data_IF_553905127501
#
_entry.id   IF_553905127501
#
_cell.length_a   1.000
_cell.length_b   1.000
_cell.length_c   1.000
_cell.angle_alpha   90.00
_cell.angle_beta   90.00
_cell.angle_gamma   90.00
#
_symmetry.space_group_name_H-M   'P 1'
#
loop_
_entity.id
_entity.type
_entity.pdbx_description
1 polymer ?
#
# COMPACT_ATOMS: atom_id res chain seq x y z
N UNK A 1 -14.97 -9.30 3.75
CA UNK A 1 -13.65 -9.01 3.71
C UNK A 1 -13.29 -8.21 4.69
N UNK A 2 -12.09 -9.02 5.03
CA UNK A 2 -11.68 -7.60 6.14
C UNK A 2 -10.40 -6.66 4.96
N UNK A 3 -9.87 -5.96 6.17
CA UNK A 3 -8.52 -5.50 6.03
C UNK A 3 -7.44 -6.43 7.15
N UNK A 4 -6.27 -6.62 6.88
CA UNK A 4 -5.35 -7.22 7.96
C UNK A 4 -5.73 -7.05 9.30
N UNK A 5 -5.51 -5.37 9.49
CA UNK A 5 -5.32 -5.69 11.23
C UNK A 5 -7.04 -5.67 11.57
N UNK A 6 -8.28 -4.90 10.89
CA UNK A 6 -9.41 -5.19 11.70
C UNK A 6 -9.42 -6.80 11.64
N UNK A 7 -9.22 -7.91 10.51
CA UNK A 7 -9.28 -9.26 11.38
C UNK A 7 -8.64 -9.31 12.62
N UNK A 8 -7.22 -8.69 12.78
CA UNK A 8 -5.96 -9.49 13.52
C UNK A 8 -7.30 -8.58 14.85
N UNK A 9 -7.79 -7.51 15.11
CA UNK A 9 -8.54 -6.71 16.35
C UNK A 9 -9.74 -7.94 16.68
N UNK A 10 -10.47 -8.37 15.81
CA UNK A 10 -11.95 -9.45 15.89
C UNK A 10 -10.99 -10.21 16.22
N UNK A 11 -9.74 -11.27 16.84
CA UNK A 11 -9.50 -12.12 17.06
C UNK A 11 -9.28 -12.57 18.44
N UNK A 12 -9.70 -10.94 19.31
CA UNK A 12 -9.88 -10.91 20.55
C UNK A 12 -11.44 -10.28 20.90
N UNK A 13 -12.21 -10.40 19.95
CA UNK A 13 -13.75 -9.77 20.42
C UNK A 13 -14.56 -10.95 20.06
N UNK A 14 -15.21 -11.60 18.98
CA UNK A 14 -15.86 -11.86 18.07
C UNK A 14 -15.65 -13.16 17.29
N UNK A 15 -14.01 -13.26 16.81
CA UNK A 15 -13.26 -14.19 16.22
C UNK A 15 -12.26 -15.00 16.96
N UNK A 16 -12.37 -14.81 18.51
CA UNK A 16 -11.34 -15.77 19.81
C UNK A 16 -10.95 -16.85 19.10
N UNK A 17 -9.49 -17.54 18.36
CA UNK A 17 -9.25 -18.47 17.75
C UNK A 17 -9.17 -19.46 18.79
N UNK A 18 -9.62 -21.07 18.40
CA UNK A 18 -9.33 -22.15 18.75
C UNK A 18 -8.19 -22.89 18.23
N UNK A 19 -7.78 -22.71 17.22
CA UNK A 19 -6.54 -22.88 16.84
C UNK A 19 -5.55 -22.16 15.86
N UNK A 20 -4.22 -22.11 16.49
CA UNK A 20 -3.65 -20.84 14.95
C UNK A 20 -2.24 -22.09 14.54
N UNK A 21 -2.50 -22.15 13.05
CA UNK A 21 -1.75 -23.07 12.64
C UNK A 21 -0.39 -22.09 11.61
N UNK A 22 0.84 -22.05 12.28
CA UNK A 22 1.76 -21.11 11.60
C UNK A 22 2.97 -21.86 11.25
N UNK A 23 3.67 -20.91 10.53
CA UNK A 23 5.18 -21.32 10.43
C UNK A 23 6.19 -20.16 10.70
N UNK A 24 7.20 -21.31 11.04
CA UNK A 24 8.55 -20.67 11.19
C UNK A 24 9.89 -21.05 10.93
N UNK A 25 11.01 -20.43 10.71
CA UNK A 25 12.28 -20.77 10.34
C UNK A 25 12.91 -22.19 11.03
N UNK A 26 13.08 -21.93 12.30
CA UNK A 26 13.53 -22.86 13.33
C UNK A 26 12.93 -22.85 15.01
N UNK A 27 12.80 -24.01 15.45
CA UNK A 27 12.38 -23.89 16.85
C UNK A 27 13.33 -24.39 17.04
N UNK A 28 13.43 -24.85 18.62
CA UNK A 28 14.11 -25.64 19.89
C UNK A 28 13.22 -26.30 20.56
N UNK A 29 13.75 -27.19 21.23
CA UNK A 29 12.52 -28.36 21.98
C UNK A 29 11.80 -27.79 23.34
N UNK A 30 12.21 -25.95 23.74
CA UNK A 30 11.03 -25.63 24.81
C UNK A 30 9.74 -25.09 23.84
N UNK A 31 9.65 -25.24 22.31
CA UNK A 31 8.69 -24.06 21.63
C UNK A 31 9.25 -23.04 21.11
N UNK A 32 10.12 -22.00 21.38
CA UNK A 32 10.62 -20.98 21.13
C UNK A 32 10.57 -20.96 19.51
N UNK A 33 10.46 -20.20 19.57
CA UNK A 33 10.17 -20.04 17.32
C UNK A 33 10.78 -18.66 17.12
N UNK A 34 11.63 -19.09 15.88
CA UNK A 34 12.49 -18.04 15.39
C UNK A 34 11.54 -17.71 13.42
N UNK A 35 11.43 -16.64 13.22
CA UNK A 35 10.54 -16.42 12.32
C UNK A 35 11.42 -15.77 11.14
N UNK A 36 11.91 -14.79 11.69
CA UNK A 36 13.15 -14.22 10.75
C UNK A 36 12.70 -13.00 10.04
N UNK A 37 12.96 -12.69 8.84
CA UNK A 37 12.15 -12.21 7.94
C UNK A 37 10.96 -12.33 7.68
N UNK A 38 10.45 -13.10 7.92
CA UNK A 38 8.89 -13.35 7.40
C UNK A 38 8.21 -13.77 8.62
N UNK A 39 8.34 -12.99 9.78
CA UNK A 39 7.57 -12.78 10.85
C UNK A 39 6.20 -12.59 10.74
N UNK A 40 6.25 -11.51 9.93
CA UNK A 40 4.32 -11.35 9.22
C UNK A 40 3.50 -10.98 10.15
N UNK A 41 2.60 -12.20 10.77
CA UNK A 41 1.40 -11.85 11.07
C UNK A 41 1.61 -12.97 12.18
N UNK A 42 2.52 -13.25 12.11
CA UNK A 42 2.71 -14.45 12.92
C UNK A 42 2.33 -14.07 14.78
N UNK A 43 3.07 -12.88 15.50
CA UNK A 43 2.85 -12.84 16.76
C UNK A 43 1.34 -12.37 16.93
N UNK A 44 0.58 -11.78 15.66
CA UNK A 44 -0.77 -10.99 16.37
C UNK A 44 -1.84 -12.39 16.01
N UNK A 45 -1.27 -13.43 14.99
CA UNK A 45 -2.37 -14.69 15.28
C UNK A 45 -2.23 -15.61 16.35
N UNK A 46 -1.08 -15.65 16.92
CA UNK A 46 -0.37 -16.43 17.78
C UNK A 46 -0.81 -16.10 19.22
N UNK A 47 -0.46 -14.85 19.33
CA UNK A 47 -1.32 -13.86 20.83
C UNK A 47 -2.45 -14.25 21.41
N UNK A 48 -3.40 -13.95 20.08
CA UNK A 48 -4.72 -14.17 20.38
C UNK A 48 -5.37 -15.55 20.35
N UNK A 49 -4.72 -16.91 20.18
CA UNK A 49 -4.98 -18.39 20.54
C UNK A 49 -3.93 -18.37 21.83
N UNK A 50 -3.36 -17.99 21.99
CA UNK A 50 -1.85 -18.96 23.13
C UNK A 50 -2.77 -18.21 24.70
N UNK A 51 -3.15 -16.72 24.78
CA UNK A 51 -3.76 -16.31 25.70
C UNK A 51 -5.64 -16.29 25.94
N UNK A 52 -6.15 -17.18 25.07
CA UNK A 52 -7.87 -17.77 25.10
C UNK A 52 -7.68 -19.43 25.38
N UNK A 53 -6.83 -20.00 25.82
CA UNK A 53 -7.22 -21.58 26.13
C UNK A 53 -7.34 -22.11 24.68
N UNK A 54 -6.19 -21.55 23.35
CA UNK A 54 -6.24 -21.99 21.93
C UNK A 54 -5.47 -23.02 21.96
N UNK A 55 -5.20 -23.64 20.65
CA UNK A 55 -3.95 -24.63 20.16
C UNK A 55 -3.20 -24.28 19.39
N UNK A 56 -1.59 -23.76 19.68
CA UNK A 56 -0.48 -23.05 18.14
C UNK A 56 -0.21 -24.34 18.31
N UNK A 57 0.06 -24.45 16.94
CA UNK A 57 1.31 -25.73 16.01
C UNK A 57 1.63 -24.51 15.17
N UNK A 58 3.38 -24.49 15.48
CA UNK A 58 4.30 -24.36 14.27
C UNK A 58 4.96 -25.53 13.53
N UNK A 59 4.56 -25.38 12.35
CA UNK A 59 5.30 -25.91 11.27
C UNK A 59 7.08 -25.33 11.33
N UNK A 60 7.72 -25.74 11.42
CA UNK A 60 9.40 -25.40 11.21
C UNK A 60 9.94 -26.51 10.49
N UNK A 61 11.59 -25.15 9.41
CA UNK A 61 12.04 -25.89 8.44
C UNK A 61 13.29 -26.86 9.26
N UNK A 62 13.28 -26.56 10.54
CA UNK A 62 14.71 -27.16 11.25
C UNK A 62 14.00 -26.98 12.77
N UNK A 63 14.39 -28.37 13.55
CA UNK A 63 14.39 -28.53 14.62
C UNK A 63 15.90 -28.30 15.69
N UNK A 64 16.26 -27.29 16.13
CA UNK A 64 17.73 -27.59 17.28
C UNK A 64 17.23 -27.70 18.45
N UNK A 65 18.57 -28.33 18.83
CA UNK A 65 18.65 -28.93 20.51
C UNK A 65 18.58 -27.93 21.33
N UNK A 66 19.48 -26.70 21.07
CA UNK A 66 19.56 -26.27 22.53
C UNK A 66 19.03 -24.42 21.60
N UNK A 67 18.79 -23.58 22.74
CA UNK A 67 17.91 -22.76 22.70
C UNK A 67 18.83 -21.03 21.91
N UNK A 68 20.35 -21.69 22.45
CA UNK A 68 21.41 -21.00 21.77
C UNK A 68 21.82 -21.22 20.06
N UNK A 69 21.00 -21.98 19.65
CA UNK A 69 20.78 -22.45 18.12
C UNK A 69 20.12 -21.67 17.56
N UNK A 70 19.20 -21.13 18.57
CA UNK A 70 17.78 -19.75 17.48
C UNK A 70 19.08 -18.41 17.33
N UNK A 71 18.94 -18.13 15.93
CA UNK A 71 19.40 -16.88 15.63
C UNK A 71 18.67 -15.68 16.96
N UNK A 72 17.32 -15.65 17.32
CA UNK A 72 16.51 -15.04 17.98
C UNK A 72 15.69 -15.64 18.25
N UNK A 73 14.60 -15.29 19.47
CA UNK A 73 13.43 -16.03 19.61
C UNK A 73 12.50 -15.10 19.55
N UNK A 74 11.61 -15.21 18.21
CA UNK A 74 10.37 -14.38 17.59
C UNK A 74 9.41 -14.51 18.22
N UNK A 75 8.68 -16.05 18.46
CA UNK A 75 7.58 -16.29 19.43
C UNK A 75 8.27 -17.18 20.58
N UNK A 76 7.94 -16.63 22.24
CA UNK A 76 8.30 -17.29 23.43
C UNK A 76 7.88 -18.72 23.13
N UNK A 77 8.32 -19.61 23.19
CA UNK A 77 7.84 -20.86 23.28
C UNK A 77 6.59 -21.41 24.14
N UNK A 78 6.53 -20.73 25.41
CA UNK A 78 5.35 -20.52 25.93
C UNK A 78 4.16 -19.91 25.60
N UNK A 79 4.17 -19.82 24.33
CA UNK A 79 2.73 -19.46 23.26
C UNK A 79 2.63 -20.61 22.17
N UNK A 80 3.17 -21.46 22.79
CA UNK A 80 3.26 -22.77 21.35
C UNK A 80 2.90 -23.98 21.87
N UNK A 81 2.13 -24.76 21.62
CA UNK A 81 1.52 -25.67 21.97
C UNK A 81 2.30 -27.10 21.58
N UNK A 82 2.54 -26.87 20.19
CA UNK A 82 3.26 -27.96 19.43
C UNK A 82 4.11 -27.21 18.57
N UNK A 83 5.67 -28.27 18.38
CA UNK A 83 6.27 -27.55 16.99
C UNK A 83 6.32 -29.06 16.42
N UNK A 84 6.12 -29.30 14.85
CA UNK A 84 6.58 -29.99 13.83
C UNK A 84 7.31 -29.13 12.84
N UNK A 85 8.49 -30.34 12.92
CA UNK A 85 9.40 -30.35 11.25
C UNK A 85 8.62 -30.48 10.28
N UNK A 86 8.58 -29.86 9.41
CA UNK A 86 7.83 -30.10 8.27
C UNK A 86 8.77 -30.55 7.17
N UNK A 87 7.93 -31.21 6.37
CA UNK A 87 8.42 -31.95 4.97
C UNK A 87 9.38 -31.43 4.18
N UNK A 88 9.54 -30.48 4.10
CA UNK A 88 10.35 -28.82 3.39
C UNK A 88 10.44 -27.63 4.33
N UNK A 89 10.77 -26.88 3.26
CA UNK A 89 10.98 -25.85 3.89
C UNK A 89 9.68 -24.52 3.56
N UNK A 90 8.62 -23.94 4.45
CA UNK A 90 7.52 -23.53 4.07
C UNK A 90 7.63 -22.35 2.79
N UNK A 91 6.79 -22.52 2.24
CA UNK A 91 6.52 -21.66 1.28
C UNK A 91 6.33 -20.15 1.36
N UNK A 92 7.04 -19.30 0.17
CA UNK A 92 7.00 -17.98 0.48
C UNK A 92 7.03 -17.55 -0.92
N UNK A 93 5.62 -16.95 -1.18
CA UNK A 93 5.83 -15.98 -2.20
C UNK A 93 6.08 -14.36 -2.38
N UNK A 94 6.55 -14.59 -3.83
CA UNK A 94 7.60 -12.94 -3.72
C UNK A 94 6.39 -11.95 -4.34
N UNK A 95 5.59 -11.48 -3.38
CA UNK A 95 4.23 -11.67 -3.92
C UNK A 95 4.42 -10.09 -3.87
N UNK A 96 5.14 -9.33 -3.78
CA UNK A 96 5.00 -7.46 -3.90
C UNK A 96 6.43 -7.29 -5.19
N UNK A 97 7.38 -8.41 -5.45
CA UNK A 97 8.06 -7.96 -6.57
C UNK A 97 7.55 -8.08 -7.98
N UNK A 98 8.30 -7.08 -8.22
CA UNK A 98 7.99 -6.54 -10.02
C UNK A 98 8.75 -6.45 -10.96
N UNK A 99 8.80 -7.14 -12.10
CA UNK A 99 10.22 -7.36 -12.97
C UNK A 99 9.88 -5.92 -13.33
N UNK A 100 10.97 -5.40 -13.47
CA UNK A 100 11.14 -3.66 -14.34
C UNK A 100 10.78 -3.69 -15.48
N UNK A 101 10.87 -4.88 -16.35
CA UNK A 101 10.75 -5.07 -17.98
C UNK A 101 9.57 -4.73 -17.98
N UNK A 102 8.46 -5.02 -17.59
CA UNK A 102 6.81 -4.99 -17.31
C UNK A 102 6.59 -3.73 -17.22
N UNK A 103 7.07 -2.60 -16.69
CA UNK A 103 6.96 -1.50 -16.65
C UNK A 103 6.54 -0.89 -17.99
N UNK A 104 5.27 0.15 -18.04
CA UNK A 104 5.29 0.48 -19.64
C UNK A 104 5.20 2.00 -19.17
N UNK A 105 5.55 2.82 -20.57
CA UNK A 105 4.94 4.32 -20.78
C UNK A 105 4.66 4.88 -20.04
N UNK A 106 3.00 4.23 -19.87
CA UNK A 106 1.99 4.84 -19.19
C UNK A 106 2.02 5.30 -17.64
N UNK A 107 2.40 4.30 -17.38
CA UNK A 107 3.35 3.51 -15.91
C UNK A 107 4.41 5.04 -15.29
N UNK A 108 5.00 4.99 -16.29
CA UNK A 108 6.24 6.03 -16.13
C UNK A 108 5.47 7.24 -16.06
N UNK A 109 4.79 7.90 -16.92
CA UNK A 109 3.90 9.35 -17.37
C UNK A 109 3.11 9.43 -16.08
N UNK A 110 2.60 8.17 -14.96
CA UNK A 110 2.08 8.33 -14.41
C UNK A 110 2.55 8.61 -12.82
N UNK A 111 4.17 7.78 -12.93
CA UNK A 111 4.68 8.20 -11.65
C UNK A 111 5.76 9.50 -11.64
N UNK A 112 6.31 10.01 -12.87
CA UNK A 112 6.43 11.46 -12.83
C UNK A 112 5.16 12.39 -12.25
N UNK A 113 4.05 12.22 -12.91
CA UNK A 113 2.74 13.69 -11.95
C UNK A 113 2.95 13.02 -11.07
N UNK A 114 2.78 11.65 -10.10
CA UNK A 114 3.22 11.27 -8.50
C UNK A 114 3.81 12.22 -7.83
N UNK A 115 5.07 12.04 -8.04
CA UNK A 115 6.51 12.78 -7.88
C UNK A 115 6.32 13.90 -7.58
N UNK A 116 5.99 14.26 -8.89
CA UNK A 116 5.90 16.35 -9.24
C UNK A 116 4.44 16.74 -8.58
N UNK A 117 3.39 15.93 -9.10
CA UNK A 117 2.20 16.83 -8.74
C UNK A 117 1.47 16.58 -7.09
N UNK A 118 1.97 15.55 -6.90
CA UNK A 118 1.75 14.74 -5.89
C UNK A 118 2.72 14.76 -4.49
N UNK A 119 3.82 14.08 -4.48
CA UNK A 119 4.52 14.00 -3.39
C UNK A 119 5.25 15.25 -3.07
N UNK A 120 5.86 16.20 -4.04
CA UNK A 120 6.36 17.37 -4.33
C UNK A 120 5.74 18.39 -3.85
N UNK A 121 4.45 18.02 -4.64
CA UNK A 121 3.57 19.22 -4.03
C UNK A 121 2.83 19.40 -2.30
N UNK A 122 2.92 18.57 -1.92
CA UNK A 122 2.41 18.39 -0.50
C UNK A 122 3.26 18.10 0.17
N UNK A 123 4.71 17.66 -0.64
CA UNK A 123 6.26 17.82 0.93
C UNK A 123 6.08 16.66 1.32
N UNK A 124 5.46 15.60 0.89
CA UNK A 124 4.93 13.86 1.51
C UNK A 124 6.44 13.54 1.76
N UNK A 125 6.24 13.43 3.71
CA UNK A 125 8.20 12.81 4.08
C UNK A 125 7.41 11.14 3.75
N UNK A 126 6.39 10.42 4.02
CA UNK A 126 6.58 9.09 4.76
C UNK A 126 5.05 8.90 4.21
N UNK A 127 5.58 7.52 3.41
CA UNK A 127 4.41 6.91 2.40
C UNK A 127 4.31 5.41 2.82
N UNK A 128 3.31 4.72 2.35
CA UNK A 128 3.52 3.15 1.53
C UNK A 128 2.94 3.45 -0.08
N UNK A 129 3.47 2.18 -0.57
CA UNK A 129 2.89 2.03 -1.86
C UNK A 129 2.14 0.81 -1.57
N UNK A 130 1.04 0.74 -2.11
CA UNK A 130 0.35 -0.29 -2.70
C UNK A 130 1.17 -1.45 -3.78
N UNK A 131 0.90 -2.30 -4.00
CA UNK A 131 1.42 -3.08 -4.63
C UNK A 131 0.83 -3.12 -6.40
N UNK A 132 1.83 -2.94 -7.22
CA UNK A 132 1.60 -2.77 -8.63
C UNK A 132 2.69 -2.19 -9.26
N UNK A 133 2.54 -2.21 -10.76
CA UNK A 133 3.59 -2.01 -11.72
C UNK A 133 3.90 -0.11 -11.42
N UNK A 134 2.89 0.08 -10.98
CA UNK A 134 2.05 1.94 -10.92
C UNK A 134 3.31 2.26 -10.10
N UNK A 135 3.66 2.09 -8.62
CA UNK A 135 4.28 2.32 -7.40
C UNK A 135 5.46 1.59 -7.93
N UNK A 136 5.68 0.40 -8.19
CA UNK A 136 7.36 0.05 -9.12
C UNK A 136 7.93 1.48 -9.80
N UNK A 137 7.07 1.72 -10.69
CA UNK A 137 7.77 2.89 -11.43
C UNK A 137 7.99 4.02 -10.79
N UNK A 138 7.11 4.53 -9.78
CA UNK A 138 7.32 5.50 -9.15
C UNK A 138 8.74 5.41 -8.40
N UNK A 139 9.18 4.20 -7.38
CA UNK A 139 10.23 3.42 -6.92
C UNK A 139 11.57 3.79 -7.34
N UNK A 140 11.46 3.55 -8.91
CA UNK A 140 12.36 3.66 -9.62
C UNK A 140 12.64 4.79 -10.34
N UNK A 141 11.32 5.79 -10.42
CA UNK A 141 11.98 7.47 -11.14
C UNK A 141 12.11 7.93 -9.90
N UNK A 142 12.69 8.05 -8.20
CA UNK A 142 13.29 8.57 -7.38
C UNK A 142 14.49 9.13 -7.55
N UNK A 143 15.03 8.02 -7.87
CA UNK A 143 16.52 8.48 -8.23
C UNK A 143 17.13 9.27 -9.78
N UNK A 144 15.84 9.30 -10.78
CA UNK A 144 16.41 9.83 -11.78
C UNK A 144 15.61 10.96 -11.72
N UNK A 145 14.23 10.34 -11.97
CA UNK A 145 13.10 11.97 -12.37
C UNK A 145 13.14 12.60 -11.18
N UNK A 146 13.12 12.12 -9.89
CA UNK A 146 13.16 13.19 -8.81
C UNK A 146 14.51 13.34 -8.53
N UNK A 147 15.74 13.09 -8.42
CA UNK A 147 16.67 13.71 -8.71
C UNK A 147 16.95 14.81 -9.59
N UNK A 148 16.43 14.86 -10.89
CA UNK A 148 16.02 15.86 -11.86
C UNK A 148 15.27 17.19 -11.44
N UNK A 149 14.30 16.94 -10.40
CA UNK A 149 13.93 18.18 -9.40
C UNK A 149 14.27 18.25 -8.67
N UNK A 150 15.61 18.14 -7.75
CA UNK A 150 16.06 18.18 -6.76
C UNK A 150 15.52 17.79 -5.59
N UNK A 151 14.81 16.61 -5.71
CA UNK A 151 14.03 16.47 -4.50
C UNK A 151 14.18 15.72 -3.19
N UNK A 152 15.15 14.88 -3.43
CA UNK A 152 16.24 14.24 -2.62
C UNK A 152 16.67 15.02 -1.16
N UNK A 153 16.36 14.20 -0.23
CA UNK A 153 15.98 14.16 1.29
C UNK A 153 14.71 15.14 1.46
N UNK A 154 13.81 15.63 0.60
CA UNK A 154 13.09 16.21 0.78
C UNK A 154 11.89 15.71 0.89
N UNK A 155 11.25 14.41 0.42
CA UNK A 155 10.39 13.66 -0.02
C UNK A 155 10.79 12.61 0.03
N UNK A 156 9.61 11.16 0.92
CA UNK A 156 9.54 10.03 0.74
C UNK A 156 11.44 9.00 1.21
N UNK A 157 11.31 9.71 2.63
CA UNK A 157 12.18 9.49 3.45
C UNK A 157 11.89 8.25 4.21
N UNK A 158 10.79 8.12 4.75
CA UNK A 158 10.14 6.76 5.48
C UNK A 158 9.35 6.46 5.38
N UNK A 159 9.43 5.17 5.31
CA UNK A 159 8.45 4.06 4.22
C UNK A 159 7.69 2.80 5.19
N UNK A 160 6.74 2.39 5.22
CA UNK A 160 6.04 1.46 5.61
C UNK A 160 6.32 0.84 4.36
N UNK A 161 6.56 -0.55 4.10
CA UNK A 161 6.44 -0.78 2.97
C UNK A 161 7.24 -2.04 3.15
N UNK A 162 6.84 -3.86 1.90
CA UNK A 162 7.50 -4.50 1.81
C UNK A 162 9.05 -4.35 1.08
N UNK A 163 10.02 -5.04 1.50
CA UNK A 163 11.60 -4.77 1.12
C UNK A 163 11.40 -4.87 -0.51
N UNK A 164 10.98 -3.90 -1.27
CA UNK A 164 10.89 -4.18 -3.03
C UNK A 164 12.08 -4.40 -3.31
N UNK A 165 12.43 -5.15 -4.27
CA UNK A 165 13.76 -5.01 -5.03
C UNK A 165 13.81 -3.54 -5.67
N UNK A 166 12.67 -3.07 -6.32
CA UNK A 166 12.27 -1.98 -7.00
C UNK A 166 12.75 -0.39 -6.43
N UNK A 167 12.86 -0.63 -4.87
CA UNK A 167 13.17 0.20 -4.35
C UNK A 167 14.70 0.22 -4.20
N UNK A 168 15.44 -0.82 -4.30
CA UNK A 168 16.74 -0.72 -4.19
C UNK A 168 18.15 0.61 -4.57
N UNK A 169 17.37 0.81 -5.96
CA UNK A 169 17.85 2.46 -6.39
C UNK A 169 17.92 3.26 -5.97
N UNK A 170 16.52 3.56 -5.29
CA UNK A 170 16.44 4.77 -4.32
C UNK A 170 16.92 4.79 -2.92
N UNK A 171 16.83 3.56 -2.30
CA UNK A 171 17.63 3.33 -0.82
C UNK A 171 19.68 3.70 -1.29
N UNK A 172 20.34 2.93 -2.67
CA UNK A 172 21.27 3.21 -2.62
C UNK A 172 21.92 4.69 -3.13
N UNK A 173 21.01 5.43 -3.59
CA UNK A 173 21.22 6.56 -4.15
C UNK A 173 20.77 7.47 -2.73
N UNK A 174 20.48 6.88 -1.93
CA UNK A 174 20.58 8.08 -0.30
C UNK A 174 19.17 8.32 -0.78
N UNK A 175 18.29 8.15 -0.92
CA UNK A 175 16.38 8.94 -0.92
C UNK A 175 15.78 8.17 0.57
N UNK A 176 15.65 7.01 0.90
CA UNK A 176 15.49 6.50 1.91
C UNK A 176 15.69 6.50 2.94
N UNK A 177 15.30 6.72 4.44
CA UNK A 177 16.01 6.92 5.59
C UNK A 177 15.66 5.36 6.41
N UNK A 178 14.36 5.20 6.12
CA UNK A 178 14.24 4.35 7.13
C UNK A 178 13.00 3.00 6.43
N UNK A 179 12.80 1.90 6.61
CA UNK A 179 11.46 1.12 6.01
C UNK A 179 11.59 -0.13 7.32
N UNK A 180 10.31 0.11 7.59
CA UNK A 180 9.62 -1.09 8.37
C UNK A 180 8.62 -2.16 7.57
N UNK A 181 8.55 -2.84 7.28
CA UNK A 181 8.37 -4.15 6.73
C UNK A 181 7.29 -5.09 7.10
N UNK A 182 5.94 -5.53 6.04
CA UNK A 182 4.82 -5.89 6.78
C UNK A 182 5.52 -7.43 6.44
N UNK A 183 6.22 -7.82 5.48
CA UNK A 183 7.03 -8.99 5.64
C UNK A 183 8.11 -9.26 4.65
N UNK A 184 8.77 -10.42 4.89
CA UNK A 184 9.56 -10.65 3.58
C UNK A 184 9.78 -10.22 2.08
N UNK A 185 10.67 -10.23 1.47
CA UNK A 185 10.84 -10.83 0.18
C UNK A 185 11.71 -11.82 -0.25
N UNK A 186 11.53 -12.49 -1.24
CA UNK A 186 12.45 -13.48 -1.57
C UNK A 186 13.38 -13.23 -2.44
N UNK A 187 14.91 -13.35 -1.86
CA UNK A 187 15.90 -12.69 -2.33
C UNK A 187 16.55 -11.77 -1.90
N UNK A 188 15.82 -11.22 -1.18
CA UNK A 188 16.35 -9.51 -0.42
C UNK A 188 17.11 -9.59 1.06
N UNK A 189 17.07 -10.99 1.52
CA UNK A 189 17.43 -11.11 2.92
C UNK A 189 18.77 -10.75 3.19
N UNK A 190 19.63 -11.08 2.27
CA UNK A 190 21.24 -10.48 2.48
C UNK A 190 21.40 -9.21 2.07
N UNK A 191 20.65 -8.63 1.22
CA UNK A 191 20.51 -6.87 0.98
C UNK A 191 20.21 -6.57 2.33
N UNK A 192 19.25 -6.38 2.88
CA UNK A 192 18.45 -6.31 4.30
C UNK A 192 19.62 -6.25 5.07
N UNK A 193 19.75 -7.95 5.33
CA UNK A 193 21.34 -7.82 6.01
C UNK A 193 22.19 -6.63 6.54
N UNK A 194 22.55 -6.22 5.50
CA UNK A 194 24.01 -5.22 4.78
C UNK A 194 23.28 -4.02 4.59
N UNK A 195 22.14 -3.27 5.23
CA UNK A 195 21.42 -2.15 5.67
C UNK A 195 20.67 -1.95 6.87
N UNK A 196 21.07 -2.49 7.98
CA UNK A 196 20.60 -1.70 8.87
C UNK A 196 20.37 -0.64 9.58
N UNK A 197 20.75 0.14 8.80
CA UNK A 197 20.68 1.68 9.22
C UNK A 197 19.40 2.11 8.37
N UNK A 198 18.61 1.50 7.34
CA UNK A 198 17.91 1.17 6.79
C UNK A 198 16.34 0.42 7.21
N UNK A 199 17.02 -0.47 7.58
CA UNK A 199 15.90 -1.47 7.86
C UNK A 199 15.70 -1.84 9.50
N UNK A 200 14.85 -2.59 9.66
CA UNK A 200 14.16 -2.90 11.22
C UNK A 200 15.08 -4.27 11.33
N UNK A 201 16.35 -4.85 11.83
CA UNK A 201 16.88 -5.60 11.75
C UNK A 201 17.08 -6.09 13.36
N UNK A 202 17.06 -7.37 13.65
CA UNK A 202 17.28 -7.84 14.92
C UNK A 202 19.43 -8.12 15.55
N UNK A 203 19.48 -8.26 16.79
CA UNK A 203 20.68 -8.13 17.15
C UNK A 203 21.20 -10.08 16.26
N UNK A 204 20.58 -10.27 15.53
CA UNK A 204 21.01 -11.74 14.74
C UNK A 204 21.66 -11.52 13.33
N UNK A 205 20.85 -10.08 13.22
CA UNK A 205 21.41 -9.13 11.68
C UNK A 205 20.41 -9.16 10.88
N UNK A 206 19.32 -10.75 10.73
CA UNK A 206 18.14 -10.81 10.08
C UNK A 206 16.82 -9.68 9.99
N UNK A 207 15.86 -9.31 9.32
CA UNK A 207 15.10 -8.77 9.37
C UNK A 207 13.90 -8.91 10.58
N UNK A 208 13.24 -7.86 11.24
CA UNK A 208 12.21 -8.36 12.01
C UNK A 208 11.12 -7.89 11.01
N UNK A 209 10.26 -8.27 10.26
CA UNK A 209 9.07 -7.81 10.08
C UNK A 209 7.48 -7.69 11.08
N UNK A 210 6.62 -7.21 10.69
CA UNK A 210 5.76 -7.19 11.34
C UNK A 210 4.40 -6.73 10.41
N UNK A 211 3.34 -7.44 10.06
CA UNK A 211 2.61 -6.92 9.49
C UNK A 211 1.39 -6.12 10.26
N UNK A 212 1.50 -6.61 11.37
CA UNK A 212 0.03 -5.87 12.54
C UNK A 212 1.13 -4.69 12.80
N UNK A 213 2.08 -4.29 13.03
CA UNK A 213 2.44 -2.89 13.61
C UNK A 213 2.83 -2.04 12.59
N UNK A 214 3.20 -2.87 11.18
CA UNK A 214 3.68 -2.06 10.18
C UNK A 214 2.24 -1.46 9.51
N UNK A 215 1.35 -2.30 9.64
CA UNK A 215 -0.08 -1.74 9.04
C UNK A 215 -0.57 -0.74 9.93
N UNK A 216 -0.27 -0.45 11.43
CA UNK A 216 -0.91 0.53 12.13
C UNK A 216 0.39 1.67 11.94
N UNK A 217 0.95 1.41 11.48
CA UNK A 217 2.05 2.74 11.51
C UNK A 217 1.30 3.09 9.83
N UNK A 218 1.94 2.31 9.13
CA UNK A 218 0.68 2.46 7.48
C UNK A 218 -0.28 3.53 7.96
N UNK A 219 -0.90 3.49 9.01
CA UNK A 219 -2.71 4.07 9.18
C UNK A 219 -2.10 5.15 9.50
N UNK A 220 -1.41 5.35 10.99
CA UNK A 220 -1.27 6.70 12.02
C UNK A 220 0.02 7.21 11.79
N UNK A 221 0.83 6.48 10.70
CA UNK A 221 2.14 7.35 11.78
C UNK A 221 2.69 8.23 9.62
N UNK A 222 2.50 7.66 8.87
CA UNK A 222 2.03 7.92 7.37
C UNK A 222 1.52 9.23 6.57
N UNK A 223 2.45 9.80 5.86
CA UNK A 223 1.10 11.28 5.65
C UNK A 223 0.62 10.23 3.95
N UNK A 224 0.87 9.62 3.26
CA UNK A 224 0.23 9.11 2.58
C UNK A 224 -0.08 7.33 2.00
N UNK A 225 -0.65 7.10 1.36
CA UNK A 225 -1.08 6.00 0.61
C UNK A 225 -1.00 6.15 -0.92
N UNK A 226 -0.64 5.18 -1.64
CA UNK A 226 -1.08 5.09 -2.97
C UNK A 226 -1.07 4.28 -3.70
N UNK A 227 -2.43 3.75 -4.73
CA UNK A 227 -2.38 2.31 -4.77
C UNK A 227 -3.10 2.43 -5.77
N UNK A 228 -3.67 0.89 -6.80
CA UNK A 228 -4.13 0.70 -7.69
C UNK A 228 -4.96 0.15 -7.34
N UNK A 229 -6.54 -0.15 -8.32
CA UNK A 229 -7.80 -1.22 -8.09
C UNK A 229 -8.37 -1.64 -9.72
N UNK A 230 -9.32 -2.40 -9.51
CA UNK A 230 -9.49 -2.69 -10.57
C UNK A 230 -10.78 -2.38 -11.73
N UNK A 231 -11.74 -1.67 -10.67
CA UNK A 231 -12.52 -0.64 -11.05
C UNK A 231 -12.70 0.63 -9.97
N UNK A 232 -13.32 1.53 -10.96
CA UNK A 232 -13.11 2.89 -9.91
C UNK A 232 -14.73 3.23 -10.56
N UNK A 233 -15.94 3.99 -9.30
CA UNK A 233 -16.83 4.90 -9.93
C UNK A 233 -16.48 6.15 -10.20
N UNK A 234 -18.19 6.84 -10.62
CA UNK A 234 -17.66 8.23 -10.94
C UNK A 234 -17.43 9.03 -9.53
N UNK A 235 -17.58 8.57 -8.29
CA UNK A 235 -17.72 9.14 -7.18
C UNK A 235 -16.32 8.92 -6.49
N UNK A 236 -15.36 8.04 -7.40
CA UNK A 236 -13.73 7.55 -7.08
C UNK A 236 -14.48 6.10 -5.37
N UNK A 237 -15.44 5.49 -5.67
CA UNK A 237 -15.46 4.15 -4.98
C UNK A 237 -14.63 3.27 -5.93
N UNK A 238 -14.01 2.41 -4.86
CA UNK A 238 -12.84 1.63 -5.44
C UNK A 238 -12.68 0.67 -5.09
N UNK A 239 -12.80 -0.80 -6.07
CA UNK A 239 -12.89 -2.52 -5.71
C UNK A 239 -12.24 -3.02 -6.53
N UNK A 240 -11.64 -4.03 -5.78
CA UNK A 240 -10.96 -5.27 -6.77
C UNK A 240 -12.23 -5.88 -6.76
N UNK A 241 -13.18 -6.06 -6.37
CA UNK A 241 -14.18 -7.29 -6.31
C UNK A 241 -14.88 -7.11 -8.21
N UNK A 242 -14.94 -8.21 -8.75
CA UNK A 242 -15.15 -7.85 -10.06
C UNK A 242 -16.55 -9.42 -9.86
N UNK A 243 -17.24 -9.42 -11.09
CA UNK A 243 -18.42 -10.78 -11.61
C UNK A 243 -17.38 -11.91 -11.27
N UNK A 244 -17.54 -12.71 -10.99
CA UNK A 244 -16.99 -14.42 -10.85
C UNK A 244 -15.77 -14.23 -9.69
N UNK A 245 -15.32 -13.39 -9.33
CA UNK A 245 -13.81 -13.21 -8.80
C UNK A 245 -14.22 -12.25 -7.34
N UNK A 246 -14.45 -13.04 -6.16
CA UNK A 246 -13.68 -12.57 -4.82
C UNK A 246 -12.67 -11.87 -4.22
N UNK A 247 -12.18 -10.89 -4.69
CA UNK A 247 -10.85 -10.78 -4.48
C UNK A 247 -10.88 -10.14 -3.30
N UNK A 248 -9.49 -10.71 -2.23
CA UNK A 248 -9.30 -10.31 -0.90
C UNK A 248 -8.95 -8.73 -0.76
N UNK A 249 -8.70 -7.72 0.07
CA UNK A 249 -9.13 -6.58 0.39
C UNK A 249 -7.34 -6.03 0.82
N UNK A 250 -6.91 -7.08 1.15
CA UNK A 250 -5.66 -6.93 1.73
C UNK A 250 -5.26 -5.81 2.46
N UNK A 251 -4.38 -4.90 2.75
CA UNK A 251 -4.38 -3.75 3.53
C UNK A 251 -4.75 -2.65 2.90
N UNK A 252 -5.47 -2.24 1.44
CA UNK A 252 -5.63 -1.36 1.11
C UNK A 252 -6.67 -0.44 1.70
N UNK A 253 -7.82 -1.11 2.40
CA UNK A 253 -8.47 -0.18 3.36
C UNK A 253 -8.21 0.56 4.47
N UNK A 254 -6.72 -0.46 5.31
CA UNK A 254 -6.48 0.23 6.43
C UNK A 254 -5.74 1.16 5.88
N UNK A 255 -4.76 1.11 4.58
CA UNK A 255 -3.91 2.72 4.71
C UNK A 255 -4.99 3.36 3.68
N UNK A 256 -6.02 3.40 2.88
CA UNK A 256 -6.58 4.09 2.32
C UNK A 256 -7.99 4.67 2.69
N UNK A 257 -7.94 5.07 3.83
CA UNK A 257 -8.74 5.84 4.32
C UNK A 257 -8.21 7.16 5.15
N UNK A 258 -9.08 8.16 5.57
CA UNK A 258 -8.28 9.33 6.36
C UNK A 258 -8.55 8.89 7.93
N UNK A 259 -7.60 8.67 8.52
CA UNK A 259 -7.27 8.16 10.10
C UNK A 259 -8.40 9.03 11.05
N UNK A 260 -9.82 9.09 11.22
CA UNK A 260 -10.08 10.37 12.13
C UNK A 260 -9.73 9.99 13.25
N UNK A 261 -8.82 9.29 13.95
CA UNK A 261 -7.97 9.16 15.31
C UNK A 261 -6.81 9.62 15.39
N UNK A 262 -6.55 10.06 14.18
CA UNK A 262 -4.82 10.93 14.05
C UNK A 262 -4.90 12.11 14.45
N UNK A 263 -3.95 12.57 15.54
CA UNK A 263 -4.19 14.00 16.05
C UNK A 263 -2.56 14.58 15.63
N UNK A 264 -1.45 13.81 15.48
CA UNK A 264 -0.39 14.51 15.45
C UNK A 264 0.00 15.34 13.94
N UNK A 265 0.11 16.36 13.88
CA UNK A 265 0.01 17.08 12.56
C UNK A 265 1.56 16.64 11.83
N UNK A 266 1.58 16.87 10.65
CA UNK A 266 2.80 17.08 9.65
C UNK A 266 2.39 17.96 8.38
N UNK A 267 3.56 18.57 7.89
CA UNK A 267 3.44 19.53 6.24
C UNK A 267 2.65 18.58 5.46
N UNK A 268 2.34 17.98 5.01
CA UNK A 268 1.51 16.72 4.00
C UNK A 268 -0.03 16.65 4.54
N UNK A 269 -0.39 16.30 6.09
CA UNK A 269 -1.60 15.89 6.58
C UNK A 269 -2.47 17.66 6.58
N UNK A 270 -2.09 18.37 7.21
CA UNK A 270 -2.07 20.05 7.16
C UNK A 270 -2.44 20.71 5.71
N UNK A 271 -1.56 20.07 4.81
CA UNK A 271 -1.79 21.16 3.36
C UNK A 271 -3.04 20.19 2.47
N UNK A 272 -3.89 19.28 3.28
CA UNK A 272 -5.50 18.89 2.84
C UNK A 272 -6.01 19.79 3.40
N UNK A 273 -5.86 20.70 4.37
CA UNK A 273 -6.99 21.46 4.29
C UNK A 273 -7.10 22.93 3.40
N UNK A 274 -8.37 22.83 3.12
CA UNK A 274 -8.37 23.68 2.29
C UNK A 274 -9.32 25.32 2.32
N UNK A 275 -9.95 25.32 3.71
CA UNK A 275 -10.32 26.88 4.18
C UNK A 275 -9.94 27.18 5.96
N UNK A 276 -9.42 27.72 5.88
CA UNK A 276 -8.89 28.56 7.78
C UNK A 276 -9.76 28.25 9.10
N UNK A 277 -10.16 26.98 8.70
CA UNK A 277 -10.62 26.99 10.32
C UNK A 277 -10.32 26.63 11.04
N UNK A 278 -10.09 26.56 12.34
CA UNK A 278 -9.34 26.26 13.45
C UNK A 278 -9.76 24.76 13.93
N UNK A 279 -11.31 24.23 13.31
CA UNK A 279 -11.59 23.31 14.01
C UNK A 279 -11.32 21.77 13.06
N UNK A 280 -10.85 22.43 11.74
CA UNK A 280 -10.35 21.75 10.58
C UNK A 280 -9.65 20.71 10.95
N UNK A 281 -9.70 19.73 10.86
CA UNK A 281 -8.48 18.34 10.84
C UNK A 281 -8.01 18.60 9.68
N UNK A 282 -6.40 18.22 9.49
CA UNK A 282 -5.73 17.83 8.26
C UNK A 282 -6.80 16.69 7.56
N UNK A 283 -6.14 15.99 6.63
CA UNK A 283 -6.30 14.60 5.59
C UNK A 283 -4.73 13.58 5.72
N UNK A 284 -5.03 12.53 5.85
CA UNK A 284 -4.28 12.25 5.09
C UNK A 284 -4.14 11.76 3.38
N UNK A 285 -3.05 11.82 3.28
CA UNK A 285 -3.24 11.85 1.24
C UNK A 285 -3.61 10.12 0.98
N UNK A 286 -4.59 9.96 0.15
CA UNK A 286 -5.17 9.06 -0.16
C UNK A 286 -5.08 8.66 -1.70
N UNK A 287 -4.52 8.19 -2.50
CA UNK A 287 -3.82 8.36 -4.07
C UNK A 287 -4.43 6.58 -4.65
N UNK A 288 -5.65 7.01 -5.78
CA UNK A 288 -6.19 5.54 -6.46
C UNK A 288 -5.14 6.30 -7.90
N UNK A 289 -4.30 5.18 -8.34
CA UNK A 289 -3.39 5.35 -9.19
C UNK A 289 -3.69 4.44 -10.17
N UNK A 290 -4.52 4.64 -11.26
CA UNK A 290 -4.77 3.58 -12.06
C UNK A 290 -5.17 4.39 -13.50
N UNK A 291 -4.74 3.73 -14.56
CA UNK A 291 -4.38 3.48 -16.16
C UNK A 291 -6.81 4.05 -16.21
N UNK A 292 -6.81 4.71 -17.16
CA UNK A 292 -8.28 4.44 -17.20
C UNK A 292 -9.09 2.93 -17.90
N UNK A 293 -8.07 2.33 -18.57
CA UNK A 293 -8.05 0.86 -19.13
C UNK A 293 -7.62 -0.12 -18.42
N UNK A 294 -7.98 -1.41 -17.91
CA UNK A 294 -7.37 -2.20 -17.67
C UNK A 294 -6.08 -2.78 -19.25
N UNK A 295 -5.40 -3.79 -18.99
CA UNK A 295 -5.01 -4.66 -19.56
C UNK A 295 -5.92 -5.41 -20.57
N UNK A 296 -6.03 -5.07 -21.80
CA UNK A 296 -7.07 -4.97 -22.74
C UNK A 296 -8.34 -4.10 -22.94
N UNK A 297 -9.29 -3.83 -23.46
CA UNK A 297 -10.20 -3.22 -23.49
C UNK A 297 -11.08 -2.46 -22.34
N UNK A 298 -10.66 -3.16 -21.65
CA UNK A 298 -11.84 -2.92 -20.29
C UNK A 298 -11.68 -2.14 -19.09
N UNK A 299 -12.78 -0.74 -19.28
CA UNK A 299 -12.57 0.34 -18.23
C UNK A 299 -12.62 0.05 -17.36
N UNK A 300 -11.66 0.88 -16.69
CA UNK A 300 -11.06 1.10 -15.36
C UNK A 300 -12.46 1.52 -14.38
N UNK A 301 -13.02 2.99 -15.21
CA UNK A 301 -14.14 3.74 -15.05
C UNK A 301 -15.43 3.29 -15.24
N UNK A 302 -15.84 3.18 -14.34
CA UNK A 302 -17.67 2.68 -14.78
C UNK A 302 -18.66 2.56 -14.00
N UNK A 303 -19.94 2.95 -14.38
CA UNK A 303 -20.98 3.92 -13.61
C UNK A 303 -21.55 2.97 -12.98
N UNK A 304 -20.98 1.71 -12.82
CA UNK A 304 -21.79 1.40 -11.32
C UNK A 304 -20.62 -0.03 -10.99
N UNK A 305 -19.96 -0.29 -10.18
CA UNK A 305 -18.84 -1.15 -9.94
C UNK A 305 -19.66 -2.56 -9.46
N UNK A 306 -18.87 -4.13 -10.34
CA UNK A 306 -19.62 -5.33 -10.16
C UNK A 306 -20.05 -5.94 -8.46
N UNK A 307 -18.71 -5.36 -7.87
CA UNK A 307 -19.05 -5.22 -6.50
C UNK A 307 -20.46 -4.86 -6.07
N UNK A 308 -21.21 -4.38 -6.26
CA UNK A 308 -22.89 -4.24 -6.21
C UNK A 308 -23.16 -5.43 -6.29
N UNK A 309 -22.91 -5.71 -7.94
CA UNK A 309 -24.09 -7.16 -7.80
C UNK A 309 -23.42 -8.27 -7.18
N UNK A 310 -22.21 -8.73 -7.21
CA UNK A 310 -21.37 -9.53 -6.15
C UNK A 310 -21.93 -9.47 -5.12
N UNK A 311 -22.17 -8.14 -4.48
CA UNK A 311 -23.33 -8.37 -2.95
C UNK A 311 -24.71 -8.99 -3.14
N UNK A 312 -25.05 -8.30 -3.98
CA UNK A 312 -26.41 -9.23 -4.75
C UNK A 312 -26.26 -10.15 -4.24
N UNK A 313 -25.83 -11.19 -5.52
CA UNK A 313 -25.14 -12.77 -5.52
C UNK A 313 -25.15 -13.41 -4.51
N UNK A 314 -24.33 -13.11 -3.47
CA UNK A 314 -23.39 -13.42 -2.59
C UNK A 314 -24.29 -13.10 -1.14
N UNK A 315 -25.17 -12.61 -1.29
CA UNK A 315 -25.87 -12.34 0.22
C UNK A 315 -24.92 -11.51 1.29
N UNK A 316 -24.28 -10.44 0.69
CA UNK A 316 -23.13 -9.58 1.80
C UNK A 316 -24.36 -8.14 1.66
N UNK A 317 -24.38 -7.80 2.56
CA UNK A 317 -25.23 -6.84 3.32
C UNK A 317 -24.53 -5.14 2.55
N UNK A 318 -23.90 -5.21 2.06
CA UNK A 318 -22.67 -4.04 1.31
C UNK A 318 -22.11 -4.47 0.33
N UNK A 319 -22.07 -3.51 -0.67
CA UNK A 319 -21.49 -3.63 -1.80
C UNK A 319 -19.24 -3.84 -0.99
N UNK A 320 -18.97 -5.20 -1.75
CA UNK A 320 -17.51 -4.95 -1.06
C UNK A 320 -16.80 -3.74 -1.95
N UNK A 321 -16.30 -2.65 -1.47
CA UNK A 321 -15.61 -1.50 -1.70
C UNK A 321 -14.60 -1.69 -0.76
N UNK A 322 -13.31 -1.49 -1.36
CA UNK A 322 -12.06 -1.34 -1.32
C UNK A 322 -11.39 -0.08 0.02
N UNK A 323 -11.49 1.09 -1.14
CA UNK A 323 -11.79 2.20 -0.46
C UNK A 323 -12.90 3.12 -1.35
N UNK A 324 -13.55 3.91 -0.15
CA UNK A 324 -14.48 4.86 -0.71
C UNK A 324 -13.96 6.04 -0.94
N UNK A 325 -14.80 6.69 -1.88
CA UNK A 325 -14.78 7.99 -2.31
C UNK A 325 -14.50 9.13 -1.56
N UNK A 326 -15.20 9.14 -0.43
CA UNK A 326 -14.54 10.00 0.41
C UNK A 326 -13.85 10.17 1.20
N UNK A 327 -13.00 9.48 0.88
CA UNK A 327 -11.54 8.58 1.97
C UNK A 327 -10.66 9.41 0.65
N UNK A 328 -11.31 9.02 -0.55
CA UNK A 328 -9.77 9.42 -2.02
C UNK A 328 -9.79 10.74 -1.76
N UNK A 329 -8.42 11.56 -1.71
CA UNK A 329 -7.97 12.63 -2.02
C UNK A 329 -7.37 12.86 -3.37
N UNK A 330 -6.91 12.21 -3.96
CA UNK A 330 -6.49 12.29 -5.41
C UNK A 330 -6.35 11.06 -6.37
N UNK A 331 -7.13 11.50 -7.09
CA UNK A 331 -7.33 10.44 -8.55
C UNK A 331 -6.07 10.88 -9.82
N UNK A 332 -5.21 9.76 -9.97
CA UNK A 332 -4.39 9.89 -10.95
C UNK A 332 -4.58 8.86 -11.71
N UNK A 333 -4.52 9.40 -13.31
CA UNK A 333 -4.71 8.83 -14.26
C UNK A 333 -3.68 9.17 -15.42
N UNK A 334 -3.12 8.42 -16.41
CA UNK A 334 -2.46 8.67 -17.35
C UNK A 334 -3.19 10.01 -18.03
N UNK A 335 -4.39 10.63 -17.53
CA UNK A 335 -4.99 11.52 -18.33
C UNK A 335 -4.44 12.95 -17.31
N UNK A 336 -4.88 13.09 -16.10
CA UNK A 336 -4.09 13.82 -15.24
C UNK A 336 -4.09 13.41 -13.66
N UNK A 337 -4.35 14.72 -13.00
CA UNK A 337 -4.67 14.18 -11.32
C UNK A 337 -6.02 15.25 -10.82
N UNK A 338 -6.93 14.36 -10.81
CA UNK A 338 -7.91 15.14 -10.30
C UNK A 338 -7.77 15.01 -8.23
N UNK A 339 -7.64 16.16 -7.66
CA UNK A 339 -7.30 16.69 -6.82
C UNK A 339 -8.63 16.70 -5.80
N UNK A 340 -9.32 15.86 -5.36
CA UNK A 340 -10.75 15.60 -5.00
C UNK A 340 -10.83 15.92 -3.27
N UNK A 341 -9.58 16.40 -2.86
CA UNK A 341 -10.01 16.86 -1.62
C UNK A 341 -10.16 18.23 -1.51
N UNK A 342 -10.19 18.90 -2.76
CA UNK A 342 -10.64 20.78 -3.30
C UNK A 342 -11.93 20.51 -3.14
N UNK A 343 -12.93 19.45 -3.49
CA UNK A 343 -14.51 19.07 -4.18
C UNK A 343 -15.68 20.16 -3.15
N UNK A 344 -15.60 20.85 -3.69
CA UNK A 344 -16.94 21.17 -2.93
C UNK A 344 -17.95 20.98 -2.69
N UNK A 345 -18.49 19.50 -3.87
CA UNK A 345 -19.85 19.14 -3.72
C UNK A 345 -19.32 17.53 -4.19
N UNK A 346 -20.46 16.43 -3.95
CA UNK A 346 -20.40 15.53 -4.92
C UNK A 346 -20.17 15.45 -6.44
N UNK A 347 -20.86 16.65 -6.82
CA UNK A 347 -21.30 17.14 -8.26
C UNK A 347 -20.01 17.26 -8.91
N UNK A 348 -19.43 18.38 -7.77
CA UNK A 348 -18.00 18.65 -8.41
C UNK A 348 -17.22 17.38 -8.74
N UNK A 349 -16.95 16.53 -7.02
CA UNK A 349 -16.07 15.58 -7.09
C UNK A 349 -16.30 14.46 -8.46
N UNK A 350 -17.36 14.22 -8.91
CA UNK A 350 -17.85 13.84 -10.06
C UNK A 350 -17.28 14.00 -11.01
N UNK A 351 -17.71 15.17 -11.44
CA UNK A 351 -16.86 15.97 -12.90
C UNK A 351 -15.35 15.69 -12.56
N UNK A 352 -14.77 16.15 -11.32
CA UNK A 352 -13.34 16.50 -11.13
C UNK A 352 -12.80 14.76 -11.50
N UNK A 353 -13.77 13.56 -11.15
CA UNK A 353 -13.00 12.04 -11.49
C UNK A 353 -13.65 12.11 -13.10
N UNK A 354 -14.70 12.78 -13.84
CA UNK A 354 -14.48 12.45 -14.69
C UNK A 354 -13.99 13.15 -15.88
N UNK A 355 -13.36 13.90 -15.43
CA UNK A 355 -12.17 14.85 -16.34
C UNK A 355 -10.72 14.17 -16.44
N UNK A 356 -10.34 13.30 -15.41
CA UNK A 356 -9.46 11.99 -15.61
C UNK A 356 -9.59 10.77 -15.89
N UNK A 357 -10.80 10.88 -16.41
CA UNK A 357 -11.47 8.99 -16.40
C UNK A 357 -11.31 8.80 -18.17
N UNK A 358 -10.30 9.58 -19.18
CA UNK A 358 -10.47 9.58 -20.83
C UNK A 358 -11.87 8.92 -21.28
N UNK A 359 -11.92 8.11 -22.35
CA UNK A 359 -12.48 8.48 -23.18
C UNK A 359 -13.40 6.99 -22.80
N UNK A 360 -13.57 6.38 -20.99
CA UNK A 360 -14.26 5.78 -20.43
C UNK A 360 -15.81 6.18 -20.15
N UNK A 361 -16.78 5.23 -20.18
CA UNK A 361 -18.52 6.18 -20.29
C UNK A 361 -18.45 7.17 -19.11
N UNK A 362 -17.49 6.83 -17.75
CA UNK A 362 -17.71 7.93 -16.76
C UNK A 362 -16.81 9.42 -17.43
N UNK A 363 -15.82 9.20 -18.48
CA UNK A 363 -15.01 10.33 -18.78
C UNK A 363 -16.03 10.88 -19.99
N UNK A 364 -16.75 9.78 -20.86
CA UNK A 364 -17.25 10.56 -21.91
C UNK A 364 -18.43 10.93 -21.48
N UNK A 365 -19.28 11.83 -19.89
CA UNK A 365 -20.01 12.80 -19.90
C UNK A 365 -19.90 13.87 -19.33
N UNK A 366 -18.27 14.15 -19.19
CA UNK A 366 -18.17 15.56 -19.16
C UNK A 366 -17.72 16.38 -20.01
N UNK A 367 -18.44 17.99 -19.73
CA UNK A 367 -18.10 18.97 -20.90
C UNK A 367 -16.56 19.64 -20.76
N UNK A 368 -16.23 19.51 -22.25
CA UNK A 368 -15.05 20.37 -22.25
C UNK A 368 -14.82 21.34 -21.53
N UNK A 369 -16.06 22.53 -21.88
CA UNK A 369 -15.57 23.92 -20.88
C UNK A 369 -15.12 23.41 -19.41
N UNK A 370 -16.06 22.29 -18.50
CA UNK A 370 -15.80 22.09 -17.68
C UNK A 370 -14.73 21.86 -17.01
N UNK A 371 -14.35 20.75 -17.96
CA UNK A 371 -12.33 20.12 -17.58
C UNK A 371 -11.61 21.39 -17.80
N UNK A 372 -11.96 22.71 -18.53
CA UNK A 372 -11.00 23.37 -18.96
C UNK A 372 -11.14 24.74 -17.59
N UNK A 373 -12.53 24.42 -16.91
CA UNK A 373 -12.72 25.81 -15.53
C UNK A 373 -12.12 24.65 -14.27
N UNK A 374 -12.23 23.18 -14.10
CA UNK A 374 -11.45 22.73 -13.15
C UNK A 374 -9.80 22.91 -13.54
N UNK A 375 -9.52 22.90 -14.70
CA UNK A 375 -8.05 23.39 -14.93
C UNK A 375 -7.20 24.40 -14.34
N UNK A 376 -8.44 25.49 -15.05
CA UNK A 376 -8.18 26.84 -14.84
C UNK A 376 -7.70 26.85 -12.86
N UNK A 377 -9.26 26.64 -12.09
CA UNK A 377 -9.00 26.49 -10.44
C UNK A 377 -7.90 25.52 -10.12
N UNK A 378 -7.04 24.27 -10.73
CA UNK A 378 -6.00 23.77 -10.03
C UNK A 378 -6.78 22.16 -9.42
N UNK A 379 -8.14 22.28 -9.56
CA UNK A 379 -8.62 21.21 -9.11
C UNK A 379 -8.21 20.23 -9.81
N UNK A 380 -8.33 20.12 -11.60
CA UNK A 380 -7.61 19.05 -12.35
C UNK A 380 -6.44 19.50 -12.74
N UNK A 381 -5.12 18.87 -12.81
CA UNK A 381 -4.02 18.68 -13.58
C UNK A 381 -3.92 18.10 -14.65
N UNK A 382 -3.49 18.30 -16.21
CA UNK A 382 -2.86 16.98 -16.94
C UNK A 382 -1.32 17.40 -16.76
N UNK A 383 -0.63 16.44 -17.39
CA UNK A 383 1.04 16.26 -17.50
C UNK A 383 1.08 17.75 -17.90
N UNK A 384 0.44 18.31 -18.98
CA UNK A 384 1.26 19.85 -19.22
C UNK A 384 1.26 20.40 -18.33
N UNK A 385 0.15 20.85 -17.81
CA UNK A 385 0.21 21.76 -16.42
C UNK A 385 1.14 22.71 -15.36
N UNK A 386 1.22 20.25 -14.96
CA UNK A 386 2.49 20.13 -14.40
C UNK A 386 3.97 20.83 -14.87
N UNK A 387 4.36 21.17 -16.64
CA UNK A 387 5.31 20.69 -17.10
C UNK A 387 5.95 19.29 -17.03
N UNK A 388 4.95 18.80 -17.67
CA UNK A 388 5.26 17.22 -17.57
C UNK A 388 4.88 17.48 -19.54
N UNK A 389 5.82 16.71 -20.31
CA UNK A 389 5.62 16.31 -21.32
C UNK A 389 5.14 15.26 -21.80
N UNK A 390 4.07 14.63 -21.92
CA UNK A 390 3.91 12.79 -22.49
C UNK A 390 4.88 11.91 -22.83
N UNK A 391 5.66 12.71 -24.24
CA UNK A 391 6.87 12.25 -25.19
C UNK A 391 7.96 12.12 -24.02
N UNK A 392 8.45 12.89 -22.82
CA UNK A 392 9.48 12.46 -21.91
C UNK A 392 9.41 11.14 -21.18
N UNK A 393 8.11 10.64 -21.16
CA UNK A 393 7.86 9.41 -20.13
C UNK A 393 8.49 8.36 -20.57
N UNK A 394 9.62 7.96 -20.87
CA UNK A 394 10.09 6.74 -21.72
C UNK A 394 11.30 5.81 -20.55
N UNK A 395 11.06 4.57 -20.89
CA UNK A 395 11.72 3.84 -20.05
C UNK A 395 13.59 3.67 -19.82
N UNK A 396 14.07 4.71 -20.05
CA UNK A 396 15.05 5.70 -19.81
C UNK A 396 15.22 6.29 -18.33
N UNK A 397 14.20 6.59 -18.21
CA UNK A 397 13.86 7.39 -16.52
C UNK A 397 13.88 6.50 -15.86
N UNK A 398 13.41 4.87 -15.61
CA UNK A 398 14.13 3.69 -15.03
C UNK A 398 15.26 3.83 -14.50
N UNK A 399 15.76 3.81 -12.85
CA UNK A 399 16.90 3.27 -12.61
C UNK A 399 17.17 1.89 -12.85
N UNK A 400 16.70 1.06 -13.09
CA UNK A 400 17.27 -0.62 -13.01
C UNK A 400 15.94 -0.90 -14.34
#
# INVERSE_FOLDING_TARGET
>A
IHTYIELYSRLYVDLSPNVALIAGYKADRKGNLYTGPSTEDTPALVEAAAFHDGIVIAQVNELVDDECDLPRVDIPGSWIDYVVVADKPFFIEPLFTRDPRLIKQEHILMAMMAIKGIYAEHQVQSLNHGIGFNTAAIELLLPTYGEQLGLKGKICKHWTLNPHPTLIPAIESGWVESVHCFGGELGMEEYIRARPDIFFTGADGSMRSNRAFCQLAGQYAVDMFIGSTLQVDGYANSSTVTRGRLSGFGGAPNMGHDPHGRRHATPAWLNMITEPDPMQRGKKLVVQMVETFQAGVKPTFVEKLDAVEVAKTSGMPLAPVMIYGDDVTHVLTEEGIAYLYRAESLEERRAMVAAVAGITDIGLGVDAKRVAALRQSGKVVYPEDIGIRRSDATRSLLAA
#
